data_IF_486495897500
#
_entry.id   IF_486495897500
#
_cell.length_a   1.000
_cell.length_b   1.000
_cell.length_c   1.000
_cell.angle_alpha   90.00
_cell.angle_beta   90.00
_cell.angle_gamma   90.00
#
_symmetry.space_group_name_H-M   'P 1'
#
loop_
_entity.id
_entity.type
_entity.pdbx_description
1 polymer ?
#
# COMPACT_ATOMS: atom_id res chain seq x y z
N UNK A 1 6.30 -9.86 14.44
CA UNK A 1 5.43 -9.43 15.31
C UNK A 1 4.30 -10.19 14.91
N UNK A 2 3.26 -10.94 15.29
CA UNK A 2 2.09 -11.45 15.55
C UNK A 2 1.57 -10.34 15.06
N UNK A 3 0.65 -9.75 13.66
CA UNK A 3 -0.38 -8.86 13.24
C UNK A 3 -1.55 -8.87 14.45
N UNK A 4 -1.51 -7.74 15.11
CA UNK A 4 -3.12 -7.38 15.64
C UNK A 4 -4.07 -7.70 15.31
N UNK A 5 -5.18 -8.55 15.60
CA UNK A 5 -6.12 -8.83 14.49
C UNK A 5 -7.13 -7.66 14.72
N UNK A 6 -7.30 -7.22 13.33
CA UNK A 6 -8.39 -6.18 12.41
C UNK A 6 -7.26 -5.11 12.55
N UNK A 7 -6.00 -4.81 12.80
CA UNK A 7 -5.28 -3.86 12.53
C UNK A 7 -5.90 -2.61 11.71
N UNK A 8 -5.93 -3.00 10.29
CA UNK A 8 -6.26 -1.85 8.77
C UNK A 8 -7.48 -1.47 9.72
N UNK A 9 -8.50 -2.52 9.94
CA UNK A 9 -9.95 -1.62 9.85
C UNK A 9 -10.01 -0.94 11.71
N UNK A 10 -9.09 -0.85 12.52
CA UNK A 10 -8.75 -0.05 13.54
C UNK A 10 -8.41 1.53 13.18
N UNK A 11 -7.32 1.64 12.25
CA UNK A 11 -6.64 2.25 11.78
C UNK A 11 -7.21 3.10 10.36
N UNK A 12 -8.73 2.44 9.66
CA UNK A 12 -9.81 3.35 8.76
C UNK A 12 -10.56 3.70 10.02
N UNK A 13 -11.05 3.49 10.89
CA UNK A 13 -11.61 3.72 11.83
C UNK A 13 -11.14 4.79 12.72
N UNK A 14 -9.63 4.90 13.26
CA UNK A 14 -9.29 6.19 13.63
C UNK A 14 -8.68 7.01 12.29
N UNK A 15 -8.32 7.37 11.22
CA UNK A 15 -8.63 8.26 10.08
C UNK A 15 -10.04 8.86 9.89
N UNK A 16 -11.10 7.78 9.55
CA UNK A 16 -12.42 8.31 9.25
C UNK A 16 -12.75 8.86 10.59
N UNK A 17 -12.56 9.13 11.54
CA UNK A 17 -12.85 9.72 12.95
C UNK A 17 -14.33 8.51 13.62
N UNK A 18 -14.11 7.55 13.12
CA UNK A 18 -15.48 6.58 13.47
C UNK A 18 -15.53 6.40 15.26
N UNK A 19 -16.40 6.35 15.64
CA UNK A 19 -16.76 5.93 16.74
C UNK A 19 -16.48 4.51 16.86
N UNK A 20 -15.69 3.92 16.72
CA UNK A 20 -15.45 2.24 17.53
C UNK A 20 -16.26 1.92 18.85
N UNK A 21 -17.01 0.95 18.46
CA UNK A 21 -17.62 0.51 19.90
C UNK A 21 -16.44 0.55 21.06
N UNK A 22 -17.06 1.01 22.65
CA UNK A 22 -15.79 0.14 23.59
C UNK A 22 -15.74 -0.49 23.58
N UNK A 23 -14.27 -1.47 23.17
CA UNK A 23 -13.63 -2.86 23.55
C UNK A 23 -14.60 -3.98 22.81
N UNK A 24 -15.16 -4.26 22.39
CA UNK A 24 -15.07 -5.58 21.28
C UNK A 24 -14.20 -6.43 21.94
N UNK A 25 -14.63 -7.62 23.56
CA UNK A 25 -13.38 -8.29 24.17
C UNK A 25 -13.41 -9.37 22.74
N UNK A 26 -12.50 -9.05 21.97
CA UNK A 26 -11.85 -10.27 21.19
C UNK A 26 -11.14 -11.28 21.80
N UNK A 27 -11.63 -11.44 22.68
CA UNK A 27 -11.66 -13.17 23.54
C UNK A 27 -12.87 -13.83 23.45
N UNK A 28 -13.94 -13.21 23.18
CA UNK A 28 -15.05 -13.62 23.13
C UNK A 28 -15.57 -13.69 21.96
N UNK A 29 -14.73 -13.60 20.46
CA UNK A 29 -14.75 -14.33 19.12
C UNK A 29 -16.25 -13.43 18.58
N UNK A 30 -16.76 -12.76 19.20
CA UNK A 30 -17.75 -11.81 18.38
C UNK A 30 -17.52 -10.76 17.05
N UNK A 31 -16.73 -10.93 16.53
CA UNK A 31 -16.57 -10.20 14.86
C UNK A 31 -17.64 -9.01 14.70
N UNK A 32 -18.77 -9.96 14.40
CA UNK A 32 -19.79 -9.61 13.62
C UNK A 32 -20.51 -8.27 14.13
N UNK A 33 -20.14 -7.49 15.32
CA UNK A 33 -20.83 -6.60 15.28
C UNK A 33 -20.16 -5.36 15.04
N UNK A 34 -18.88 -5.55 15.40
CA UNK A 34 -17.84 -4.38 14.33
C UNK A 34 -18.01 -4.37 12.76
N UNK A 35 -17.96 -5.59 12.22
CA UNK A 35 -18.20 -5.30 10.56
C UNK A 35 -19.67 -4.96 10.20
N UNK A 36 -21.10 -5.10 11.07
CA UNK A 36 -22.26 -4.45 10.96
C UNK A 36 -21.94 -2.68 10.96
N UNK A 37 -21.18 -2.69 12.31
CA UNK A 37 -20.89 -1.27 12.67
C UNK A 37 -20.73 -0.22 11.67
N UNK A 38 -19.54 -0.94 10.95
CA UNK A 38 -18.90 -0.18 9.62
C UNK A 38 -19.54 -0.19 8.47
N UNK A 39 -19.92 -1.58 8.26
CA UNK A 39 -21.15 -1.03 7.19
C UNK A 39 -22.61 -0.50 7.39
N UNK A 40 -23.12 -0.65 8.58
CA UNK A 40 -24.20 0.66 8.85
C UNK A 40 -23.21 2.60 8.24
N UNK A 41 -22.24 2.57 9.18
CA UNK A 41 -21.73 3.62 8.41
C UNK A 41 -21.48 4.06 6.77
N UNK A 42 -21.16 3.00 6.27
CA UNK A 42 -20.89 2.78 4.60
C UNK A 42 -22.15 2.70 4.04
N UNK A 43 -23.89 2.12 4.80
CA UNK A 43 -24.88 2.60 3.90
C UNK A 43 -25.22 4.01 3.95
N UNK A 44 -25.15 4.96 5.30
CA UNK A 44 -25.17 6.03 5.94
C UNK A 44 -24.51 7.61 4.79
N UNK A 45 -23.19 7.00 4.20
CA UNK A 45 -23.13 7.19 3.72
C UNK A 45 -23.78 8.54 2.59
N UNK A 46 -23.35 9.68 2.42
CA UNK A 46 -24.06 10.45 1.91
C UNK A 46 -23.66 10.89 0.31
N UNK A 47 -22.05 10.40 0.56
CA UNK A 47 -21.19 10.43 -0.89
C UNK A 47 -20.64 9.28 -0.78
N UNK A 48 -20.37 8.93 -2.28
CA UNK A 48 -19.28 7.38 -2.75
C UNK A 48 -17.88 7.92 -1.74
N UNK A 49 -17.23 6.97 -1.40
CA UNK A 49 -16.16 7.23 -0.73
C UNK A 49 -15.05 5.58 -1.47
N UNK A 50 -13.68 5.38 -1.41
CA UNK A 50 -13.13 4.66 -1.63
C UNK A 50 -12.09 4.86 -0.66
N UNK A 51 -12.31 2.93 -0.12
CA UNK A 51 -12.07 1.89 0.97
C UNK A 51 -10.29 1.70 0.00
N UNK A 52 -9.22 1.68 0.22
CA UNK A 52 -7.98 0.78 -0.35
C UNK A 52 -7.63 0.15 0.81
N UNK A 53 -7.10 -1.19 0.44
CA UNK A 53 -6.59 -2.29 1.70
C UNK A 53 -5.22 -2.46 0.92
N UNK A 54 -4.42 -1.94 1.07
CA UNK A 54 -2.76 -1.78 0.28
C UNK A 54 -2.66 -3.79 1.06
N UNK A 55 -1.75 -4.54 0.53
CA UNK A 55 -1.26 -5.81 0.66
C UNK A 55 -1.95 -6.69 1.33
N UNK A 56 -3.07 -6.99 0.68
CA UNK A 56 -4.00 -8.28 1.25
C UNK A 56 -3.72 -9.39 1.84
N UNK A 57 -2.78 -9.91 0.77
CA UNK A 57 -1.75 -10.99 0.96
C UNK A 57 -1.36 -11.04 2.35
N UNK A 58 -0.80 -10.09 2.95
CA UNK A 58 -0.36 -10.00 4.23
C UNK A 58 -1.50 -10.31 5.35
N UNK A 59 -2.38 -9.71 4.97
CA UNK A 59 -4.09 -9.72 6.01
C UNK A 59 -4.31 -11.12 6.71
N UNK A 60 -4.13 -10.86 8.12
CA UNK A 60 -4.71 -11.62 9.39
C UNK A 60 -6.19 -12.52 8.66
N UNK A 61 -6.38 -13.35 9.27
CA UNK A 61 -7.78 -13.84 8.56
C UNK A 61 -9.57 -13.00 9.01
N UNK A 62 -9.11 -12.46 10.31
CA UNK A 62 -10.06 -11.02 11.02
C UNK A 62 -10.12 -10.04 9.81
N UNK A 63 -9.28 -9.67 9.08
CA UNK A 63 -9.64 -8.61 8.28
C UNK A 63 -9.84 -9.03 6.47
N UNK A 64 -9.33 -10.64 6.18
CA UNK A 64 -10.01 -11.34 5.51
C UNK A 64 -11.74 -11.77 5.47
N UNK A 65 -12.09 -12.04 6.98
CA UNK A 65 -12.85 -11.75 6.58
C UNK A 65 -14.07 -10.71 7.07
N UNK A 66 -13.72 -9.39 7.09
CA UNK A 66 -14.24 -8.17 6.91
C UNK A 66 -14.39 -8.32 5.39
N UNK A 67 -13.50 -8.39 4.56
CA UNK A 67 -13.44 -7.79 3.50
C UNK A 67 -14.52 -8.69 2.70
N UNK A 68 -14.85 -10.46 2.99
CA UNK A 68 -15.59 -10.63 2.51
C UNK A 68 -16.88 -10.75 2.87
N UNK A 69 -17.03 -10.27 4.50
CA UNK A 69 -18.25 -9.46 5.68
C UNK A 69 -18.93 -8.13 4.59
N UNK A 70 -18.08 -7.23 3.63
CA UNK A 70 -18.29 -5.95 3.30
C UNK A 70 -18.41 -6.19 1.46
N UNK A 71 -17.80 -7.19 0.97
CA UNK A 71 -17.60 -7.33 -0.36
C UNK A 71 -18.91 -8.32 -0.66
N UNK A 72 -20.30 -8.70 -0.02
CA UNK A 72 -21.53 -9.50 -0.10
C UNK A 72 -22.17 -8.67 -0.09
N UNK A 73 -21.43 -7.37 0.71
CA UNK A 73 -22.96 -6.62 0.82
C UNK A 73 -23.04 -4.94 0.15
N UNK A 74 -21.79 -4.83 -0.42
CA UNK A 74 -21.50 -3.55 -1.45
C UNK A 74 -22.58 -2.83 -2.03
N UNK A 75 -23.06 -3.45 -2.67
CA UNK A 75 -24.40 -3.07 -3.30
C UNK A 75 -25.51 -1.92 -2.39
N UNK A 76 -25.28 -1.97 -1.34
CA UNK A 76 -26.24 -0.96 -0.28
C UNK A 76 -25.01 -0.06 0.02
N UNK A 77 -23.97 0.20 -0.14
CA UNK A 77 -23.04 0.79 0.53
C UNK A 77 -22.83 1.99 -0.20
N UNK A 78 -22.19 2.86 -0.05
CA UNK A 78 -21.46 4.43 -0.98
C UNK A 78 -20.39 4.42 -0.68
N UNK A 79 -19.86 2.76 -1.10
CA UNK A 79 -18.40 2.63 -0.99
C UNK A 79 -17.94 1.80 -2.13
N UNK A 80 -16.67 1.84 -2.64
CA UNK A 80 -15.77 1.58 -3.93
C UNK A 80 -14.73 1.07 -2.76
N UNK A 81 -14.62 -0.52 -2.61
CA UNK A 81 -13.42 -1.58 -1.73
C UNK A 81 -12.31 -1.68 -3.27
N UNK A 82 -11.13 -0.65 -2.78
CA UNK A 82 -9.97 -1.26 -4.33
C UNK A 82 -9.15 -1.87 -2.75
N UNK A 83 -8.40 -3.33 -3.42
CA UNK A 83 -7.57 -3.79 -2.79
C UNK A 83 -6.49 -4.38 -3.33
N UNK A 84 -5.40 -4.32 -3.21
CA UNK A 84 -4.06 -4.77 -3.95
C UNK A 84 -3.53 -6.02 -3.16
N UNK A 85 -2.92 -6.81 -4.01
CA UNK A 85 -2.34 -7.81 -3.90
C UNK A 85 -1.81 -8.68 -4.36
N UNK A 86 -0.29 -9.16 -4.27
CA UNK A 86 0.60 -10.02 -5.21
C UNK A 86 -0.12 -11.60 -5.98
N UNK A 87 0.16 -11.20 -6.64
CA UNK A 87 -0.64 -12.50 -8.07
C UNK A 87 0.75 -13.29 -8.04
N UNK A 88 0.79 -14.24 -6.99
CA UNK A 88 1.30 -15.16 -7.02
C UNK A 88 1.00 -16.27 -6.63
N UNK A 89 1.89 -17.69 -6.28
CA UNK A 89 1.42 -19.53 -6.34
C UNK A 89 1.31 -19.38 -4.46
N UNK A 90 1.56 -18.18 -4.02
CA UNK A 90 1.61 -18.45 -2.70
C UNK A 90 0.38 -18.89 -1.79
N UNK A 91 0.51 -19.85 -0.53
CA UNK A 91 -0.63 -20.36 0.60
C UNK A 91 -1.25 -19.07 0.68
N UNK A 92 -0.52 -17.72 1.41
CA UNK A 92 -0.99 -16.23 1.21
C UNK A 92 -2.18 -15.28 -0.04
N UNK A 93 -2.18 -15.67 -0.75
CA UNK A 93 -2.75 -15.56 -2.53
C UNK A 93 -3.63 -16.88 -2.26
N UNK A 94 -3.68 -17.96 -1.96
CA UNK A 94 -4.77 -18.50 -2.02
C UNK A 94 -5.45 -18.35 -1.22
N UNK A 95 -5.24 -18.22 0.12
CA UNK A 95 -6.38 -17.44 1.19
C UNK A 95 -7.14 -16.34 0.45
N UNK A 96 -6.53 -15.52 -0.26
CA UNK A 96 -7.08 -14.05 -0.62
C UNK A 96 -8.31 -14.47 -1.82
N UNK A 97 -7.59 -15.20 -2.50
CA UNK A 97 -8.67 -16.39 -3.54
C UNK A 97 -9.71 -16.51 -3.12
N UNK A 98 -9.65 -17.45 -2.36
CA UNK A 98 -10.83 -17.79 -1.40
C UNK A 98 -12.36 -17.22 -1.09
N UNK A 99 -10.84 -15.82 -0.42
CA UNK A 99 -11.71 -15.13 0.64
C UNK A 99 -12.96 -14.04 -0.74
N UNK A 100 -12.08 -13.94 -1.77
CA UNK A 100 -12.37 -13.05 -2.83
C UNK A 100 -13.62 -13.73 -3.46
N UNK A 101 -13.56 -15.22 -4.04
CA UNK A 101 -14.17 -15.73 -4.59
C UNK A 101 -15.90 -16.04 -4.05
N UNK A 102 -15.85 -15.73 -2.59
CA UNK A 102 -17.39 -15.67 -2.00
C UNK A 102 -18.10 -14.48 -1.70
N UNK A 103 -17.10 -13.59 -2.55
CA UNK A 103 -17.96 -12.35 -3.02
C UNK A 103 -18.93 -12.57 -4.30
N UNK A 104 -20.25 -12.22 -4.46
CA UNK A 104 -21.03 -11.95 -5.63
C UNK A 104 -20.24 -11.78 -6.65
N UNK A 105 -20.00 -12.61 -8.01
CA UNK A 105 -19.24 -12.01 -9.28
C UNK A 105 -19.72 -10.49 -9.43
N UNK A 106 -20.76 -10.04 -9.81
CA UNK A 106 -21.29 -8.99 -10.41
C UNK A 106 -20.58 -7.89 -9.44
N UNK A 107 -20.11 -8.14 -8.12
CA UNK A 107 -19.18 -7.32 -7.38
C UNK A 107 -18.01 -6.92 -7.21
N UNK A 108 -17.47 -7.43 -7.39
CA UNK A 108 -16.13 -7.29 -8.06
C UNK A 108 -15.50 -7.62 -9.50
N UNK A 109 -14.41 -6.81 -9.83
CA UNK A 109 -13.63 -6.69 -10.58
C UNK A 109 -12.01 -6.72 -10.52
N UNK A 110 -11.62 -7.52 -10.91
CA UNK A 110 -10.35 -8.01 -11.18
C UNK A 110 -9.27 -7.25 -12.30
N UNK A 111 -8.52 -6.44 -11.72
CA UNK A 111 -7.49 -5.96 -12.88
C UNK A 111 -6.15 -6.39 -12.37
N UNK A 112 -5.70 -7.31 -13.76
CA UNK A 112 -4.41 -7.95 -13.31
C UNK A 112 -3.37 -6.95 -14.02
N UNK A 113 -2.31 -6.69 -13.28
CA UNK A 113 -1.25 -5.37 -13.31
C UNK A 113 -0.20 -6.17 -14.40
N UNK A 114 0.34 -6.23 -15.73
CA UNK A 114 1.37 -6.92 -16.29
C UNK A 114 2.37 -5.74 -16.28
N UNK A 115 3.21 -6.24 -16.59
CA UNK A 115 4.71 -5.36 -17.11
C UNK A 115 4.47 -4.63 -17.67
N UNK A 116 5.25 -3.33 -18.37
CA UNK A 116 4.83 -2.55 -19.07
C UNK A 116 5.01 -3.02 -20.45
N UNK A 117 4.53 -2.66 -21.60
CA UNK A 117 5.33 -2.94 -22.37
C UNK A 117 6.04 -2.37 -23.20
N UNK A 118 6.86 -2.96 -23.95
CA UNK A 118 8.09 -2.07 -24.76
C UNK A 118 7.50 -0.65 -25.70
N UNK A 119 6.51 -0.52 -25.95
CA UNK A 119 5.86 0.54 -26.58
C UNK A 119 5.57 1.63 -25.43
N UNK A 120 5.12 0.98 -23.98
CA UNK A 120 4.95 2.14 -22.91
C UNK A 120 6.05 2.79 -22.41
N UNK A 121 7.04 1.89 -22.34
CA UNK A 121 8.56 2.11 -21.74
C UNK A 121 9.10 3.41 -23.00
N UNK A 122 9.18 3.07 -24.14
CA UNK A 122 9.57 3.74 -24.88
C UNK A 122 8.70 5.02 -25.16
N UNK A 123 7.65 4.81 -25.26
CA UNK A 123 6.51 6.53 -24.71
C UNK A 123 7.37 7.40 -23.48
N UNK A 124 6.92 5.96 -22.29
CA UNK A 124 7.77 7.11 -20.66
C UNK A 124 9.39 7.73 -20.95
N UNK A 125 10.20 6.89 -21.67
CA UNK A 125 11.57 7.25 -21.78
C UNK A 125 11.78 8.43 -23.29
N UNK A 126 10.79 8.73 -24.12
CA UNK A 126 10.77 9.53 -24.92
C UNK A 126 10.32 10.82 -24.28
N UNK A 127 8.98 11.03 -23.23
CA UNK A 127 8.73 12.11 -22.68
C UNK A 127 10.40 12.48 -21.53
N UNK A 128 11.00 11.57 -21.08
CA UNK A 128 12.30 11.90 -20.50
C UNK A 128 13.32 11.84 -21.04
N UNK A 129 13.29 12.33 -22.67
CA UNK A 129 14.27 12.43 -23.44
C UNK A 129 15.61 11.26 -23.30
N UNK A 130 14.94 10.27 -23.19
CA UNK A 130 16.05 8.94 -22.70
C UNK A 130 15.71 8.06 -23.67
N UNK A 131 16.78 7.23 -23.83
CA UNK A 131 17.02 5.97 -24.66
C UNK A 131 15.93 4.39 -24.00
N UNK A 132 14.69 4.98 -24.86
CA UNK A 132 13.70 3.28 -24.74
C UNK A 132 14.32 2.60 -24.55
N UNK A 133 14.74 1.90 -25.70
CA UNK A 133 15.54 0.86 -26.39
C UNK A 133 16.38 0.26 -24.84
N UNK A 134 17.09 1.01 -24.73
CA UNK A 134 17.95 0.80 -23.22
C UNK A 134 17.38 0.10 -22.36
N UNK A 135 16.29 1.36 -22.10
CA UNK A 135 15.51 0.83 -21.11
C UNK A 135 15.22 -0.24 -21.03
N UNK A 136 13.86 -0.38 -22.06
CA UNK A 136 13.20 -2.01 -22.28
C UNK A 136 13.79 -3.05 -21.80
N UNK A 137 15.36 -2.81 -22.63
CA UNK A 137 15.85 -4.37 -22.43
C UNK A 137 16.79 -4.16 -21.07
N UNK A 138 17.30 -3.65 -20.31
CA UNK A 138 17.72 -3.32 -18.82
C UNK A 138 16.20 -4.28 -18.12
N UNK A 139 15.25 -3.90 -18.40
CA UNK A 139 14.54 -3.68 -17.65
C UNK A 139 13.14 -4.73 -17.48
N UNK A 140 13.27 -4.83 -18.89
CA UNK A 140 12.03 -6.13 -19.27
C UNK A 140 10.46 -5.32 -19.11
N UNK A 141 10.38 -4.40 -19.06
CA UNK A 141 9.12 -3.32 -18.26
C UNK A 141 8.79 -3.35 -17.34
N UNK A 142 9.82 -4.04 -16.14
CA UNK A 142 9.64 -3.78 -14.81
C UNK A 142 9.14 -2.01 -14.54
N UNK A 143 7.97 -1.93 -13.75
CA UNK A 143 7.71 -0.49 -13.99
C UNK A 143 8.52 -0.04 -12.88
N UNK A 144 8.86 -0.59 -11.81
CA UNK A 144 10.09 0.00 -10.92
C UNK A 144 11.35 0.19 -11.72
N UNK A 145 12.19 -0.76 -12.12
CA UNK A 145 13.44 -0.33 -12.89
C UNK A 145 13.22 0.63 -13.77
N UNK A 146 12.15 0.34 -14.28
CA UNK A 146 11.89 1.33 -15.81
C UNK A 146 11.73 2.91 -14.76
N UNK A 147 11.26 3.10 -14.03
CA UNK A 147 10.84 4.56 -13.16
C UNK A 147 12.38 4.84 -12.61
N UNK A 148 13.17 4.15 -12.32
CA UNK A 148 14.66 3.90 -11.41
C UNK A 148 15.82 4.37 -12.86
N UNK A 149 15.71 3.89 -13.62
CA UNK A 149 16.45 4.43 -14.87
C UNK A 149 15.84 5.65 -15.45
N UNK A 150 14.76 6.48 -15.74
CA UNK A 150 14.31 7.39 -16.20
C UNK A 150 14.44 8.28 -15.10
N UNK A 151 14.93 8.65 -13.73
CA UNK A 151 15.04 9.21 -13.10
C UNK A 151 16.71 9.28 -12.60
N UNK A 152 17.41 8.72 -12.94
CA UNK A 152 18.93 8.50 -12.81
C UNK A 152 19.37 8.92 -14.24
N UNK A 153 20.19 10.33 -13.94
CA UNK A 153 20.25 11.66 -15.02
C UNK A 153 21.36 11.19 -16.00
N UNK A 154 22.69 10.01 -15.50
CA UNK A 154 23.55 9.11 -16.20
C UNK A 154 23.44 7.55 -16.38
N UNK A 155 22.72 6.82 -15.95
CA UNK A 155 22.68 5.53 -15.60
C UNK A 155 21.58 4.69 -16.67
N UNK A 156 22.45 3.46 -17.52
CA UNK A 156 21.76 2.87 -18.50
C UNK A 156 21.39 1.29 -18.00
N UNK A 157 22.05 1.32 -16.71
CA UNK A 157 21.98 -0.08 -15.99
C UNK A 157 21.17 -0.14 -14.98
N UNK A 158 19.89 -0.79 -15.13
CA UNK A 158 19.34 -1.02 -13.54
C UNK A 158 19.95 -1.72 -12.39
N UNK A 159 19.73 -1.16 -11.01
CA UNK A 159 19.87 -1.83 -10.15
C UNK A 159 20.15 -3.38 -9.95
N UNK A 160 21.48 -3.99 -9.35
CA UNK A 160 21.26 -5.18 -9.35
C UNK A 160 19.90 -6.22 -8.52
N UNK A 161 19.45 -5.11 -7.32
CA UNK A 161 18.42 -5.32 -7.20
C UNK A 161 17.73 -4.29 -6.63
N UNK A 162 16.39 -4.45 -5.90
CA UNK A 162 15.26 -3.47 -5.60
C UNK A 162 15.81 -2.73 -4.42
N UNK A 163 17.36 -3.63 -3.52
CA UNK A 163 17.70 -3.00 -2.57
C UNK A 163 18.53 -2.22 -2.93
N UNK A 164 19.70 -2.19 -3.79
CA UNK A 164 20.63 -1.24 -4.43
C UNK A 164 19.67 0.07 -4.96
N UNK A 165 18.49 0.04 -5.08
CA UNK A 165 17.68 1.02 -6.17
C UNK A 165 17.21 1.83 -4.73
N UNK A 166 16.48 1.12 -3.60
CA UNK A 166 16.17 2.18 -2.57
C UNK A 166 17.73 2.44 -2.15
N UNK A 167 18.79 1.83 -2.06
CA UNK A 167 19.64 2.32 -1.04
C UNK A 167 20.18 3.36 -2.39
N UNK A 168 20.42 3.80 -3.70
CA UNK A 168 20.86 4.69 -4.66
C UNK A 168 19.67 5.87 -4.26
N UNK A 169 18.68 5.85 -4.10
CA UNK A 169 17.65 6.72 -3.50
C UNK A 169 18.44 7.50 -2.70
N UNK A 170 18.16 6.62 -1.47
CA UNK A 170 18.16 6.80 0.01
C UNK A 170 19.76 8.00 0.21
N UNK A 171 21.01 7.52 -0.82
CA UNK A 171 22.31 8.41 -0.97
C UNK A 171 22.18 9.61 -1.60
N UNK A 172 21.02 9.99 -2.71
CA UNK A 172 20.05 11.39 -3.06
C UNK A 172 20.00 12.24 -1.90
N UNK A 173 19.68 11.53 -0.70
CA UNK A 173 19.13 12.67 0.36
C UNK A 173 20.03 13.40 1.11
N UNK A 174 19.32 14.56 1.70
CA UNK A 174 19.76 15.12 2.68
C UNK A 174 20.43 14.72 3.67
N UNK A 175 21.56 14.72 4.42
CA UNK A 175 21.93 14.17 5.84
C UNK A 175 20.57 14.19 6.92
N UNK A 176 19.71 15.10 6.94
CA UNK A 176 18.79 15.29 7.58
C UNK A 176 17.29 14.32 7.14
N UNK A 177 17.47 14.24 5.97
CA UNK A 177 16.68 13.52 5.45
C UNK A 177 16.63 12.06 5.39
N UNK A 178 17.90 11.30 5.41
CA UNK A 178 18.73 10.00 5.70
C UNK A 178 18.48 9.34 7.02
N UNK A 179 18.70 10.68 7.90
CA UNK A 179 18.41 10.12 9.59
C UNK A 179 16.84 10.16 9.50
N UNK A 180 15.90 10.59 8.76
CA UNK A 180 15.32 10.40 9.10
C UNK A 180 14.18 9.08 8.38
N UNK A 181 14.54 8.91 7.31
CA UNK A 181 14.14 7.32 6.33
C UNK A 181 15.25 6.10 7.45
N UNK A 182 16.15 6.42 8.07
CA UNK A 182 16.62 5.29 9.28
C UNK A 182 16.32 5.46 10.18
N UNK A 183 15.05 6.27 10.66
CA UNK A 183 14.92 6.39 12.21
C UNK A 183 13.19 5.71 11.98
N UNK A 184 12.99 6.07 10.57
CA UNK A 184 11.18 5.33 10.41
C UNK A 184 11.41 3.76 9.90
N UNK A 185 12.54 3.45 9.40
CA UNK A 185 13.11 2.44 8.93
C UNK A 185 12.75 1.09 10.26
N UNK A 186 12.93 1.46 11.28
CA UNK A 186 13.10 0.34 12.32
C UNK A 186 11.02 0.57 13.07
N UNK A 187 10.46 1.12 12.66
CA UNK A 187 9.06 0.81 12.74
C UNK A 187 8.03 -0.13 12.03
N UNK A 188 8.11 -1.10 12.48
CA UNK A 188 7.12 -1.87 11.34
C UNK A 188 5.90 -1.63 10.70
N UNK A 189 5.26 -0.59 10.89
CA UNK A 189 3.68 -0.36 10.41
C UNK A 189 3.98 1.12 10.22
N UNK A 190 3.87 2.24 11.81
CA UNK A 190 3.52 3.54 11.56
C UNK A 190 4.36 3.91 12.53
N UNK A 191 4.93 4.80 12.25
CA UNK A 191 6.10 6.15 13.45
C UNK A 191 4.80 7.30 13.23
N UNK A 192 4.66 7.25 14.94
CA UNK A 192 4.13 9.26 15.07
C UNK A 192 4.75 10.09 15.31
N UNK A 193 4.27 10.94 14.85
CA UNK A 193 4.85 12.08 14.46
C UNK A 193 5.72 12.89 15.41
N UNK A 194 5.43 11.98 16.94
CA UNK A 194 6.60 12.84 18.34
C UNK A 194 7.07 11.75 18.44
N UNK A 195 6.74 10.57 18.17
CA UNK A 195 8.18 9.54 18.15
C UNK A 195 9.20 9.91 17.44
N UNK A 196 8.92 10.42 15.79
CA UNK A 196 10.06 11.37 14.68
C UNK A 196 10.57 12.04 15.64
N UNK A 197 9.65 13.24 15.97
CA UNK A 197 10.30 14.41 16.44
C UNK A 197 11.55 13.74 17.50
N UNK A 198 10.99 12.97 18.44
CA UNK A 198 11.85 12.83 19.20
C UNK A 198 12.90 11.88 19.34
N UNK A 199 13.64 11.43 18.30
CA UNK A 199 14.66 10.83 17.80
C UNK A 199 15.46 11.55 16.53
N UNK A 200 14.34 12.25 15.86
CA UNK A 200 14.92 13.11 14.67
C UNK A 200 15.14 14.51 14.97
N UNK A 201 14.39 15.37 16.31
CA UNK A 201 14.64 17.02 16.42
C UNK A 201 13.53 16.99 15.38
N UNK A 202 13.02 18.68 15.80
CA UNK A 202 12.43 19.69 15.74
C UNK A 202 11.79 20.10 14.09
N UNK A 203 13.23 19.23 12.76
CA UNK A 203 13.43 19.72 11.51
C UNK A 203 12.85 18.88 10.91
N UNK A 204 11.75 18.06 11.11
CA UNK A 204 11.40 16.54 10.89
C UNK A 204 10.22 16.60 9.93
N UNK A 205 9.50 17.89 9.44
CA UNK A 205 8.69 18.27 8.74
C UNK A 205 9.13 18.12 6.91
N UNK A 206 10.32 19.09 7.09
CA UNK A 206 11.05 18.94 5.50
C UNK A 206 11.68 18.10 5.17
N UNK A 207 12.23 17.06 5.92
CA UNK A 207 13.08 16.31 5.95
C UNK A 207 12.05 14.72 5.34
N UNK A 208 11.09 14.60 5.91
CA UNK A 208 9.81 13.79 6.09
C UNK A 208 9.34 13.75 4.11
N UNK A 209 8.88 14.77 4.17
CA UNK A 209 8.44 15.67 2.80
C UNK A 209 9.60 15.52 1.44
N UNK A 210 11.16 15.04 1.84
CA UNK A 210 11.90 15.51 0.74
C UNK A 210 12.12 13.39 0.76
N UNK A 211 12.43 13.08 1.64
CA UNK A 211 12.02 11.01 1.81
C UNK A 211 11.53 10.98 0.66
N UNK A 212 9.65 11.50 1.09
CA UNK A 212 8.43 11.30 0.54
C UNK A 212 9.03 11.60 -1.59
N UNK A 213 9.29 12.87 -1.55
CA UNK A 213 9.56 13.04 -3.10
C UNK A 213 10.73 12.63 -3.79
N UNK A 214 11.62 11.75 -3.19
CA UNK A 214 12.60 10.73 -3.33
C UNK A 214 12.18 9.40 -3.34
N UNK A 215 10.93 9.18 -3.77
CA UNK A 215 10.37 7.69 -3.51
C UNK A 215 11.02 6.82 -2.88
N UNK A 216 11.40 7.32 -1.65
CA UNK A 216 11.84 6.18 -0.21
C UNK A 216 10.34 6.06 0.93
N UNK A 217 10.19 4.53 0.67
CA UNK A 217 9.13 4.15 1.70
C UNK A 217 9.26 5.29 3.00
N UNK A 218 8.38 6.06 3.40
CA UNK A 218 8.27 6.90 5.02
C UNK A 218 7.12 6.03 5.09
#
# INVERSE_FOLDING_TARGET
>A
SIPDPLGPLYDLAREAQWALPQAIDHRQGQRLPLFSDALEIFETKTQPSLLVIEDLHWADDATLDFVRFLGRRIVNTHILLLVTARNDRSEAQMRVRRALGEIPAGNVARIDVPLLSEAAVLALADAAGRDGDAIYRATAGNAFFVTELLCAENETTPPASVRDAVLARAERLSAGARSMLDAVSVFPRRADAWALQGLCGVASAGQLAECVSAGCPA
#
